data_IF_609246507354
#
_entry.id   IF_609246507354
#
_cell.length_a   1.000
_cell.length_b   1.000
_cell.length_c   1.000
_cell.angle_alpha   90.00
_cell.angle_beta   90.00
_cell.angle_gamma   90.00
#
_symmetry.space_group_name_H-M   'P 1'
#
loop_
_entity.id
_entity.type
_entity.pdbx_description
1 polymer ?
#
# COMPACT_ATOMS: atom_id res chain seq x y z
N UNK A 1 -10.93 6.02 39.77
CA UNK A 1 -10.03 6.18 39.91
C UNK A 1 -9.47 5.36 41.05
N UNK A 2 -8.50 4.51 39.31
CA UNK A 2 -8.12 3.20 39.70
C UNK A 2 -6.55 3.51 40.01
N UNK A 3 -5.63 3.27 41.14
CA UNK A 3 -4.08 3.27 41.62
C UNK A 3 -3.59 2.23 41.24
N UNK A 4 -2.90 1.68 40.56
CA UNK A 4 -2.01 0.91 40.38
C UNK A 4 -0.24 1.32 40.63
N UNK A 5 0.00 0.99 41.78
CA UNK A 5 1.80 1.20 41.72
C UNK A 5 2.31 -0.14 41.19
N UNK A 6 3.51 0.51 40.51
CA UNK A 6 4.40 -0.02 38.99
C UNK A 6 5.40 0.39 40.21
N UNK A 7 6.21 -1.43 40.86
CA UNK A 7 7.58 -1.34 41.20
C UNK A 7 8.49 -1.02 40.22
N UNK A 8 9.78 -0.70 40.90
CA UNK A 8 11.00 -0.43 40.01
C UNK A 8 11.27 -1.25 38.85
N UNK A 9 11.86 -1.35 37.18
CA UNK A 9 12.27 -2.03 36.95
C UNK A 9 12.42 -1.34 35.09
N UNK A 10 13.42 -1.03 34.52
CA UNK A 10 13.47 -0.40 33.31
C UNK A 10 13.07 -1.26 32.50
N UNK A 11 12.12 -1.20 31.93
CA UNK A 11 11.64 -2.08 30.88
C UNK A 11 11.01 -0.80 29.65
N UNK A 12 11.21 -0.64 28.87
CA UNK A 12 10.87 0.43 27.98
C UNK A 12 10.02 -0.66 27.21
N UNK A 13 8.99 -1.23 27.25
CA UNK A 13 7.72 -1.63 26.63
C UNK A 13 6.63 -0.63 26.44
N UNK A 14 5.86 -0.86 25.48
CA UNK A 14 5.17 -0.01 24.32
C UNK A 14 4.04 0.74 25.63
N UNK A 15 4.72 1.42 26.73
CA UNK A 15 3.78 2.05 27.37
C UNK A 15 3.47 2.96 27.58
N UNK A 16 2.16 3.81 27.74
CA UNK A 16 1.68 4.87 28.08
C UNK A 16 1.30 6.39 27.33
N UNK A 17 1.19 6.23 25.83
CA UNK A 17 0.77 6.96 25.09
C UNK A 17 -0.68 6.48 24.73
N UNK A 18 -0.51 5.21 24.46
CA UNK A 18 -2.29 4.89 23.73
C UNK A 18 -2.95 4.91 25.06
N UNK A 19 -2.66 4.27 25.73
CA UNK A 19 -4.08 4.36 27.12
C UNK A 19 -4.06 5.93 27.32
N UNK A 20 -3.16 6.97 27.27
CA UNK A 20 -3.76 7.73 27.60
C UNK A 20 -4.77 8.67 26.92
N UNK A 21 -4.60 8.48 25.17
CA UNK A 21 -5.20 8.96 24.48
C UNK A 21 -6.59 8.51 24.31
N UNK A 22 -6.48 7.26 24.63
CA UNK A 22 -7.98 6.63 25.00
C UNK A 22 -9.17 7.55 25.77
N UNK A 23 -8.88 7.82 27.10
CA UNK A 23 -9.44 8.53 27.97
C UNK A 23 -9.90 10.00 27.71
N UNK A 24 -8.85 10.43 26.24
CA UNK A 24 -9.30 12.04 25.76
C UNK A 24 -10.64 12.11 24.58
N UNK A 25 -10.83 11.12 23.92
CA UNK A 25 -11.29 10.96 22.77
C UNK A 25 -13.11 10.77 23.27
N UNK A 26 -13.75 10.29 24.68
CA UNK A 26 -14.75 10.12 25.21
C UNK A 26 -15.57 11.20 25.30
N UNK A 27 -16.71 12.17 24.16
CA UNK A 27 -17.09 13.10 24.90
C UNK A 27 -18.20 13.27 23.37
N UNK A 28 -18.13 12.18 22.41
CA UNK A 28 -19.31 12.05 21.60
C UNK A 28 -20.21 10.66 21.38
N UNK A 29 -21.25 10.63 21.50
CA UNK A 29 -22.48 9.78 21.36
C UNK A 29 -21.55 8.49 21.15
N UNK A 30 -21.67 7.47 22.39
CA UNK A 30 -21.43 5.86 22.22
C UNK A 30 -22.35 4.93 21.60
N UNK A 31 -21.58 4.36 20.47
CA UNK A 31 -22.06 2.85 19.99
C UNK A 31 -21.02 1.94 20.60
N UNK A 32 -21.45 1.18 21.75
CA UNK A 32 -20.84 0.32 22.74
C UNK A 32 -20.00 -0.54 21.60
N UNK A 33 -20.24 -1.14 20.86
CA UNK A 33 -19.64 -1.87 19.70
C UNK A 33 -18.98 -1.47 19.15
N UNK A 34 -18.55 -0.79 18.69
CA UNK A 34 -17.81 0.21 18.15
C UNK A 34 -16.54 0.49 19.05
N UNK A 35 -16.57 0.50 20.11
CA UNK A 35 -15.65 0.69 21.23
C UNK A 35 -14.96 -0.42 21.58
N UNK A 36 -15.71 -1.46 21.73
CA UNK A 36 -15.27 -2.60 21.50
C UNK A 36 -14.26 -3.16 20.77
N UNK A 37 -14.64 -3.42 19.55
CA UNK A 37 -13.88 -3.46 18.30
C UNK A 37 -12.67 -2.74 18.41
N UNK A 38 -12.66 -1.52 18.88
CA UNK A 38 -11.25 -0.66 18.97
C UNK A 38 -10.57 -1.15 19.78
N UNK A 39 -10.97 -1.45 20.65
CA UNK A 39 -10.61 -1.99 21.80
C UNK A 39 -9.57 -3.42 21.77
N UNK A 40 -10.55 -4.39 21.22
CA UNK A 40 -10.08 -5.42 20.75
C UNK A 40 -8.50 -5.45 19.79
N UNK A 41 -8.72 -4.75 18.63
CA UNK A 41 -7.80 -4.18 18.00
C UNK A 41 -7.00 -3.78 18.50
N UNK A 42 -6.74 -2.78 19.27
CA UNK A 42 -5.89 -2.03 19.77
C UNK A 42 -4.64 -3.42 20.65
N UNK A 43 -5.44 -3.72 21.75
CA UNK A 43 -4.90 -5.19 22.21
C UNK A 43 -4.39 -6.06 21.56
N UNK A 44 -4.91 -6.45 19.95
CA UNK A 44 -3.76 -7.59 19.15
C UNK A 44 -2.91 -6.77 18.27
N UNK A 45 -3.13 -5.42 18.36
CA UNK A 45 -1.97 -4.63 17.35
C UNK A 45 -0.63 -4.39 18.32
N UNK A 46 -0.88 -4.46 19.77
CA UNK A 46 -0.19 -4.12 20.86
C UNK A 46 1.18 -5.40 20.89
N UNK A 47 0.05 -7.17 21.29
CA UNK A 47 0.90 -7.91 21.06
C UNK A 47 1.73 -8.38 20.07
N UNK A 48 0.70 -8.48 18.58
CA UNK A 48 1.29 -8.93 17.55
C UNK A 48 2.90 -8.15 17.16
N UNK A 49 2.22 -6.59 17.16
CA UNK A 49 3.36 -5.86 17.20
C UNK A 49 4.97 -6.14 18.31
N UNK A 50 4.56 -6.31 19.02
CA UNK A 50 5.69 -6.37 20.19
C UNK A 50 6.42 -8.02 20.04
N UNK A 51 5.62 -9.26 19.36
CA UNK A 51 5.89 -10.64 18.79
C UNK A 51 6.69 -10.38 17.85
N UNK A 52 6.36 -9.68 17.16
CA UNK A 52 7.16 -9.66 15.82
C UNK A 52 8.20 -8.86 15.59
N UNK A 53 8.60 -7.69 16.64
CA UNK A 53 9.72 -6.76 16.57
C UNK A 53 10.74 -7.77 17.06
N UNK A 54 9.67 -8.36 18.42
CA UNK A 54 11.39 -9.25 19.23
C UNK A 54 11.85 -10.31 17.89
N UNK A 55 10.84 -10.63 17.25
CA UNK A 55 11.55 -12.05 16.30
C UNK A 55 12.76 -11.27 15.39
N UNK A 56 12.21 -10.40 14.82
CA UNK A 56 13.07 -9.29 14.01
C UNK A 56 14.11 -9.11 14.45
N UNK A 57 14.29 -8.17 15.75
CA UNK A 57 15.02 -8.10 16.40
C UNK A 57 15.66 -8.68 17.92
N UNK A 58 16.03 -9.47 17.79
CA UNK A 58 15.85 -10.13 19.63
C UNK A 58 16.74 -9.04 20.78
N UNK A 59 17.62 -8.86 20.31
CA UNK A 59 18.85 -7.64 20.90
C UNK A 59 18.50 -6.21 20.50
N UNK A 60 17.08 -6.00 20.04
CA UNK A 60 16.91 -4.18 19.82
C UNK A 60 17.72 -3.41 19.12
N UNK A 61 18.71 -4.18 18.05
CA UNK A 61 19.63 -3.93 16.82
C UNK A 61 18.65 -3.00 15.99
N UNK A 62 18.72 -2.16 15.22
CA UNK A 62 18.71 -1.81 13.83
C UNK A 62 18.64 -3.42 12.75
N UNK A 63 17.60 -3.24 12.40
CA UNK A 63 17.06 -4.20 11.06
C UNK A 63 17.35 -3.78 9.87
N UNK A 64 18.16 -4.37 8.81
CA UNK A 64 18.15 -3.63 7.12
C UNK A 64 16.90 -3.94 6.90
N UNK A 65 16.46 -2.90 6.24
CA UNK A 65 15.06 -2.77 5.81
C UNK A 65 14.64 -4.50 4.66
N UNK A 66 15.91 -4.85 4.04
CA UNK A 66 15.03 -5.71 3.14
C UNK A 66 14.97 -7.59 3.85
N UNK A 67 15.65 -7.34 5.39
CA UNK A 67 15.69 -8.44 6.49
C UNK A 67 13.92 -8.19 7.33
N UNK A 68 13.94 -7.11 7.47
CA UNK A 68 12.80 -6.92 8.22
C UNK A 68 11.28 -7.02 7.19
N UNK A 69 11.10 -6.68 5.43
CA UNK A 69 10.47 -6.72 4.54
C UNK A 69 9.73 -7.91 4.81
N UNK A 70 10.68 -9.06 4.73
CA UNK A 70 9.68 -10.49 4.70
C UNK A 70 8.97 -11.31 5.90
N UNK A 71 9.42 -11.03 6.87
CA UNK A 71 8.86 -11.09 8.18
C UNK A 71 7.18 -10.15 8.24
N UNK A 72 7.57 -9.06 7.93
CA UNK A 72 6.18 -7.64 7.96
C UNK A 72 5.12 -8.81 6.72
N UNK A 73 5.58 -8.64 5.51
CA UNK A 73 4.86 -9.43 4.56
C UNK A 73 3.88 -10.45 5.13
N UNK A 74 4.91 -11.56 5.67
CA UNK A 74 4.39 -12.59 5.99
C UNK A 74 3.04 -12.59 7.60
N UNK A 75 4.06 -11.85 8.62
CA UNK A 75 2.70 -11.10 9.36
C UNK A 75 1.31 -10.36 8.81
N UNK A 76 1.63 -9.61 7.40
CA UNK A 76 0.68 -9.13 7.04
C UNK A 76 -0.40 -9.84 6.22
N UNK A 77 0.20 -11.15 5.64
CA UNK A 77 -0.49 -11.87 5.17
C UNK A 77 -1.58 -12.87 5.90
N UNK A 78 -0.82 -13.39 7.26
CA UNK A 78 -1.22 -14.08 8.13
C UNK A 78 -2.60 -13.04 8.63
N UNK A 79 -2.42 -11.89 8.97
CA UNK A 79 -3.33 -10.40 9.94
C UNK A 79 -4.41 -10.67 8.66
N UNK A 80 -3.98 -10.64 7.69
CA UNK A 80 -5.03 -9.89 6.29
C UNK A 80 -5.90 -11.52 5.61
N UNK A 81 -6.03 -12.81 6.16
CA UNK A 81 -6.13 -13.91 6.13
C UNK A 81 -6.07 -14.25 4.10
N UNK A 82 -5.04 -13.17 3.70
CA UNK A 82 -4.83 -13.31 2.51
C UNK A 82 -3.69 -14.60 1.72
N UNK A 83 -4.07 -15.25 0.83
CA UNK A 83 -3.21 -16.60 0.49
C UNK A 83 -2.93 -16.19 -0.79
N UNK A 84 -3.10 -15.08 -2.13
CA UNK A 84 -2.91 -15.52 -2.94
C UNK A 84 -2.80 -13.79 -3.44
N UNK A 85 -2.58 -13.13 -3.03
CA UNK A 85 -2.11 -11.41 -2.89
C UNK A 85 -1.04 -11.39 -2.18
N UNK A 86 0.50 -11.17 -2.44
CA UNK A 86 1.27 -10.56 -1.66
C UNK A 86 1.29 -9.50 -2.26
N UNK A 87 2.11 -8.10 -1.42
CA UNK A 87 2.58 -7.09 -0.96
C UNK A 87 3.87 -7.01 -2.63
N UNK A 88 3.05 -5.68 -3.03
CA UNK A 88 3.72 -5.13 -4.28
C UNK A 88 5.46 -4.51 -4.19
N UNK A 89 6.21 -4.62 -5.20
CA UNK A 89 7.55 -3.67 -4.50
C UNK A 89 6.84 -2.18 -4.66
N UNK A 90 6.20 -1.81 -5.21
CA UNK A 90 4.83 -0.39 -4.29
C UNK A 90 4.84 -0.48 -3.29
N UNK A 91 4.21 -1.23 -2.77
CA UNK A 91 3.53 -1.60 -2.16
C UNK A 91 4.72 -1.32 -0.47
N UNK A 92 5.53 -2.34 -0.89
CA UNK A 92 6.47 -2.15 0.16
C UNK A 92 7.61 -0.53 0.09
N UNK A 93 7.87 -0.23 -1.07
CA UNK A 93 8.02 0.96 -1.48
C UNK A 93 7.42 2.07 -0.40
N UNK A 94 6.03 2.21 -0.25
CA UNK A 94 5.22 3.28 0.48
C UNK A 94 5.96 2.56 1.48
N UNK A 95 5.57 1.91 2.28
CA UNK A 95 5.79 1.13 3.38
C UNK A 95 6.77 1.68 4.16
N UNK A 96 8.24 1.37 3.83
CA UNK A 96 9.10 2.08 3.70
C UNK A 96 9.35 3.68 4.19
N UNK A 97 8.27 4.20 2.94
CA UNK A 97 8.05 5.74 3.06
C UNK A 97 7.13 5.89 4.54
N UNK A 98 6.32 5.08 4.83
CA UNK A 98 5.83 5.34 6.14
C UNK A 98 6.42 5.27 7.41
N UNK A 99 7.11 4.00 7.09
CA UNK A 99 8.03 4.02 8.28
C UNK A 99 8.84 5.03 8.71
N UNK A 100 9.47 6.03 7.72
CA UNK A 100 10.45 7.21 7.77
C UNK A 100 12.01 5.92 7.90
N UNK A 101 11.93 5.06 7.20
CA UNK A 101 13.39 4.78 7.51
C UNK A 101 14.08 4.21 5.85
N UNK A 102 15.33 4.58 5.56
CA UNK A 102 15.84 4.29 4.96
C UNK A 102 16.87 3.18 4.09
N UNK A 103 17.53 2.78 5.02
CA UNK A 103 17.91 1.22 5.08
C UNK A 103 18.21 0.28 6.15
N UNK A 104 17.92 1.13 7.18
CA UNK A 104 17.55 0.92 8.81
C UNK A 104 16.22 0.62 9.17
N UNK A 105 15.55 -0.36 9.64
CA UNK A 105 14.62 -0.26 10.55
C UNK A 105 15.02 -0.06 12.10
N UNK A 106 14.41 0.63 13.08
CA UNK A 106 14.52 0.81 14.53
C UNK A 106 13.19 0.69 15.27
N UNK A 107 12.94 0.57 16.18
CA UNK A 107 12.03 -0.06 16.64
C UNK A 107 10.92 1.19 16.23
N UNK A 108 11.30 2.22 16.95
CA UNK A 108 10.13 3.30 16.35
C UNK A 108 9.95 3.75 15.23
N UNK A 109 10.68 3.21 14.25
CA UNK A 109 10.05 3.15 12.67
C UNK A 109 9.40 2.11 12.27
N UNK A 110 9.02 0.60 13.03
CA UNK A 110 8.71 -0.18 13.05
C UNK A 110 7.09 -0.26 13.62
N UNK A 111 6.82 0.59 14.50
CA UNK A 111 6.09 1.14 15.69
C UNK A 111 4.96 2.17 14.69
N UNK A 112 5.60 3.27 14.08
CA UNK A 112 4.86 4.16 13.14
C UNK A 112 4.31 3.39 11.82
N UNK A 113 4.97 2.15 11.41
CA UNK A 113 4.60 1.62 9.97
C UNK A 113 3.53 0.54 10.85
N UNK A 114 3.69 -0.44 11.63
CA UNK A 114 2.97 -1.11 12.19
C UNK A 114 1.56 -0.52 12.46
N UNK A 115 1.00 1.00 13.43
CA UNK A 115 0.05 1.64 13.56
C UNK A 115 -0.94 1.72 12.77
N UNK A 116 0.28 1.93 11.02
CA UNK A 116 -0.45 2.08 10.14
C UNK A 116 -1.03 0.48 9.12
N UNK A 117 -0.04 -0.18 8.80
CA UNK A 117 -0.18 -1.46 8.51
C UNK A 117 -1.00 -2.14 9.23
N UNK A 118 -0.92 -2.63 10.49
CA UNK A 118 -2.00 -3.66 11.52
C UNK A 118 -3.45 -2.74 10.79
N UNK A 119 -3.77 -2.00 11.06
CA UNK A 119 -5.80 -1.71 11.59
C UNK A 119 -5.85 -1.92 9.66
N UNK A 120 -4.96 -1.71 8.62
CA UNK A 120 -5.06 -2.14 7.09
C UNK A 120 -5.18 -3.59 7.26
N UNK A 121 -4.41 -4.19 7.44
CA UNK A 121 -4.19 -5.70 7.38
C UNK A 121 -5.54 -6.51 8.37
N UNK A 122 -6.43 -5.92 8.96
CA UNK A 122 -7.33 -6.23 9.97
C UNK A 122 -8.44 -6.19 9.09
N UNK A 123 -8.66 -4.88 8.56
CA UNK A 123 -9.72 -4.50 7.65
C UNK A 123 -9.79 -5.33 6.45
N UNK A 124 -8.52 -5.68 5.68
CA UNK A 124 -8.59 -6.52 4.73
C UNK A 124 -9.25 -7.93 5.18
N UNK A 125 -8.94 -8.32 6.21
CA UNK A 125 -9.11 -9.97 6.63
C UNK A 125 -11.01 -9.88 6.88
N UNK A 126 -11.44 -9.10 6.42
CA UNK A 126 -13.01 -9.16 6.85
C UNK A 126 -13.81 -9.19 5.35
N UNK A 127 -14.63 -10.45 5.98
CA UNK A 127 -14.96 -11.10 4.53
C UNK A 127 -15.97 -10.18 3.58
N UNK A 128 -16.04 -8.78 3.69
CA UNK A 128 -16.39 -7.59 2.72
C UNK A 128 -15.21 -7.34 1.94
N UNK A 129 -13.84 -7.23 2.27
CA UNK A 129 -13.12 -6.55 1.57
C UNK A 129 -11.77 -7.35 1.38
N UNK A 130 -12.19 -8.97 1.74
CA UNK A 130 -10.78 -9.60 1.26
C UNK A 130 -11.12 -9.68 -0.24
N UNK A 131 -12.73 -10.03 -0.72
CA UNK A 131 -12.84 -10.77 -2.08
C UNK A 131 -12.12 -9.22 -3.05
N UNK A 132 -12.52 -7.87 -2.42
CA UNK A 132 -12.55 -6.96 -3.58
C UNK A 132 -10.55 -6.82 -3.50
N UNK A 133 -9.92 -6.89 -2.48
CA UNK A 133 -8.95 -7.20 -1.87
C UNK A 133 -8.21 -8.25 -2.95
N UNK A 134 -8.63 -9.40 -3.02
CA UNK A 134 -8.04 -10.63 -3.94
C UNK A 134 -8.25 -10.78 -5.51
N UNK A 135 -9.29 -9.69 -5.70
CA UNK A 135 -9.93 -9.31 -7.36
C UNK A 135 -8.65 -9.11 -8.24
N UNK A 136 -8.60 -9.57 -8.93
CA UNK A 136 -7.32 -9.64 -9.86
C UNK A 136 -7.80 -9.43 -11.52
N UNK A 137 -9.18 -9.63 -11.51
CA UNK A 137 -9.73 -8.71 -12.63
C UNK A 137 -11.13 -8.49 -12.06
N UNK A 138 -12.01 -7.52 -12.28
CA UNK A 138 -11.04 -6.04 -12.05
C UNK A 138 -10.16 -5.75 -11.00
N UNK A 139 -9.42 -5.37 -11.07
CA UNK A 139 -8.23 -4.94 -9.64
C UNK A 139 -8.84 -3.74 -8.75
N UNK A 140 -10.07 -4.27 -8.04
CA UNK A 140 -10.74 -2.98 -7.29
C UNK A 140 -9.65 -2.46 -6.41
N UNK A 141 -8.96 -2.51 -5.66
CA UNK A 141 -7.85 -2.58 -4.64
C UNK A 141 -6.51 -2.54 -5.23
N UNK A 142 -6.26 -1.33 -5.90
CA UNK A 142 -4.79 -1.38 -6.79
C UNK A 142 -3.18 -1.72 -5.57
N UNK A 143 -3.23 -1.73 -4.72
CA UNK A 143 -2.64 -1.86 -3.69
C UNK A 143 -2.45 -0.89 -2.40
N UNK A 144 -1.35 0.11 -1.82
CA UNK A 144 -1.25 0.65 -0.95
C UNK A 144 -0.61 1.76 -2.21
N UNK A 145 -1.69 2.65 -2.14
CA UNK A 145 -1.13 4.53 -3.04
C UNK A 145 -1.42 5.30 -2.42
N UNK A 146 -0.55 6.28 -2.90
CA UNK A 146 -0.71 7.63 -2.04
C UNK A 146 -1.94 8.35 -2.36
N UNK A 147 -2.73 9.73 -1.67
CA UNK A 147 -3.44 10.36 -2.10
C UNK A 147 -3.49 10.89 -3.68
N UNK A 148 -2.19 11.36 -3.79
CA UNK A 148 -1.23 11.98 -5.01
C UNK A 148 -0.83 11.16 -6.17
N UNK A 149 -1.12 9.85 -6.06
CA UNK A 149 -0.87 8.94 -6.86
C UNK A 149 -2.55 8.62 -7.89
N UNK A 150 -3.36 8.10 -6.39
CA UNK A 150 -4.52 8.53 -7.20
C UNK A 150 -5.38 9.59 -8.01
N UNK A 151 -4.89 10.46 -7.04
CA UNK A 151 -5.34 12.31 -7.98
C UNK A 151 -4.92 12.07 -9.00
N UNK A 152 -3.40 12.02 -9.30
CA UNK A 152 -2.38 11.58 -10.73
C UNK A 152 -3.08 11.00 -11.80
N UNK A 153 -3.18 9.82 -11.51
CA UNK A 153 -4.09 8.68 -12.35
C UNK A 153 -5.81 8.95 -12.51
N UNK A 154 -6.62 9.70 -11.88
CA UNK A 154 -8.05 10.33 -12.30
C UNK A 154 -7.38 11.85 -12.83
N UNK A 155 -6.57 12.64 -12.35
CA UNK A 155 -6.48 13.60 -13.94
C UNK A 155 -5.69 13.17 -15.10
N UNK A 156 -5.42 12.37 -15.44
CA UNK A 156 -5.19 11.51 -16.90
C UNK A 156 -3.89 12.17 -17.35
N UNK A 157 -3.41 12.13 -18.48
CA UNK A 157 -2.40 12.89 -19.49
C UNK A 157 -3.09 14.02 -19.51
N UNK A 158 -4.20 14.03 -20.38
CA UNK A 158 -5.03 15.19 -21.20
C UNK A 158 -6.14 15.56 -20.30
N UNK A 159 -5.66 15.91 -19.26
CA UNK A 159 -6.68 16.61 -17.95
C UNK A 159 -7.73 14.92 -17.49
N UNK A 160 -8.95 15.41 -16.68
CA UNK A 160 -9.53 14.22 -15.64
C UNK A 160 -10.46 13.32 -16.84
N UNK A 161 -10.46 12.43 -15.89
CA UNK A 161 -11.15 11.34 -16.30
C UNK A 161 -12.39 11.58 -16.47
N UNK A 162 -13.43 10.93 -17.45
CA UNK A 162 -14.26 11.03 -17.04
C UNK A 162 -15.28 10.91 -15.79
N UNK A 163 -16.06 11.52 -15.41
CA UNK A 163 -16.84 12.01 -13.90
C UNK A 163 -17.52 10.22 -13.81
N UNK A 164 -17.11 10.20 -12.45
CA UNK A 164 -17.75 8.91 -12.51
C UNK A 164 -16.73 7.98 -11.91
N UNK A 165 -15.66 8.30 -12.66
CA UNK A 165 -14.30 7.23 -12.28
C UNK A 165 -13.81 7.09 -11.18
N UNK A 166 -13.23 6.45 -10.32
CA UNK A 166 -12.84 6.17 -8.92
C UNK A 166 -11.82 5.09 -8.46
N UNK A 167 -11.15 4.94 -7.91
CA UNK A 167 -10.13 4.40 -7.25
C UNK A 167 -10.17 3.84 -5.31
N UNK A 168 -10.39 2.79 -5.01
CA UNK A 168 -10.32 2.62 -3.99
C UNK A 168 -8.54 2.36 -2.98
N UNK A 169 -8.35 3.31 -2.30
CA UNK A 169 -6.94 3.17 -1.73
C UNK A 169 -7.48 3.33 0.08
N UNK A 170 -6.47 3.02 0.83
CA UNK A 170 -5.99 3.34 1.93
C UNK A 170 -5.24 4.53 2.49
N UNK A 171 -5.91 5.37 3.15
CA UNK A 171 -5.47 6.37 3.45
C UNK A 171 -4.04 6.61 4.14
N UNK A 172 -3.10 7.09 3.54
CA UNK A 172 -1.67 6.96 4.23
C UNK A 172 -1.96 7.85 5.55
N UNK A 173 -2.30 9.25 5.73
CA UNK A 173 -2.86 9.78 6.71
C UNK A 173 -3.60 9.03 7.97
N UNK A 174 -4.15 8.12 8.01
CA UNK A 174 -4.75 7.33 9.31
C UNK A 174 -3.83 6.75 9.64
N UNK A 175 -3.38 6.38 11.01
CA UNK A 175 -2.67 5.38 11.62
C UNK A 175 -3.54 5.22 13.14
N UNK A 176 -3.50 4.16 13.42
CA UNK A 176 -3.92 4.04 15.14
C UNK A 176 -3.41 5.22 16.15
N UNK A 177 -3.64 5.74 17.05
CA UNK A 177 -4.97 5.51 16.98
C UNK A 177 -6.43 6.29 16.54
N UNK A 178 -5.91 6.61 15.42
CA UNK A 178 -7.06 7.63 14.91
C UNK A 178 -8.17 6.81 14.90
N UNK A 179 -9.52 6.73 14.91
CA UNK A 179 -11.20 5.81 14.59
C UNK A 179 -10.74 5.38 13.03
N UNK A 180 -10.75 6.34 12.26
CA UNK A 180 -10.48 5.74 10.97
C UNK A 180 -9.29 5.17 10.30
N UNK A 181 -8.18 4.43 11.42
CA UNK A 181 -6.88 3.77 11.24
C UNK A 181 -7.77 2.35 10.26
N UNK A 182 -6.99 1.95 8.99
CA UNK A 182 -7.30 1.06 8.12
C UNK A 182 -8.57 0.96 7.27
N UNK A 183 -9.76 2.32 7.40
CA UNK A 183 -10.90 2.69 6.80
C UNK A 183 -10.47 2.70 5.22
N UNK A 184 -11.05 2.12 4.05
CA UNK A 184 -11.20 2.52 2.82
C UNK A 184 -11.74 4.37 2.86
N UNK A 185 -11.15 4.43 1.33
CA UNK A 185 -11.40 5.85 1.23
C UNK A 185 -11.24 5.42 -0.52
N UNK A 186 -12.62 6.50 -0.87
CA UNK A 186 -12.71 6.45 -2.51
C UNK A 186 -12.52 7.70 -3.26
N UNK A 187 -11.41 8.03 -3.85
CA UNK A 187 -11.37 8.87 -4.68
C UNK A 187 -11.93 8.88 -6.02
N UNK A 188 -12.33 9.68 -6.42
CA UNK A 188 -13.43 9.75 -7.70
C UNK A 188 -13.67 11.16 -8.52
N UNK A 189 -13.99 11.34 -9.82
CA UNK A 189 -13.87 12.39 -10.47
C UNK A 189 -15.69 12.56 -10.61
N UNK A 190 -15.88 13.60 -9.69
CA UNK A 190 -17.58 14.35 -9.81
C UNK A 190 -18.01 15.15 -10.87
N UNK A 191 -19.51 14.97 -11.17
CA UNK A 191 -19.77 15.67 -12.22
C UNK A 191 -19.21 17.08 -12.27
N UNK A 192 -18.90 17.41 -11.75
CA UNK A 192 -18.35 18.89 -10.90
C UNK A 192 -16.76 19.02 -11.95
N UNK A 193 -16.22 17.76 -12.50
CA UNK A 193 -15.10 17.22 -12.98
C UNK A 193 -14.03 17.79 -11.40
N UNK A 194 -14.29 17.68 -10.68
CA UNK A 194 -13.25 18.15 -9.43
C UNK A 194 -13.25 16.41 -8.66
N UNK A 195 -11.89 16.76 -8.17
CA UNK A 195 -11.50 15.55 -7.56
C UNK A 195 -12.32 15.31 -5.79
N UNK A 196 -12.71 14.46 -5.77
CA UNK A 196 -13.84 14.32 -4.48
C UNK A 196 -12.83 12.74 -3.98
N UNK A 197 -12.92 13.05 -2.32
CA UNK A 197 -12.50 12.27 -1.56
C UNK A 197 -13.26 11.61 -0.30
N UNK A 198 -14.27 10.38 -0.15
CA UNK A 198 -14.69 9.76 0.61
C UNK A 198 -14.44 8.76 1.25
N UNK A 199 -14.92 8.85 2.60
CA UNK A 199 -14.17 7.62 3.32
C UNK A 199 -15.31 7.12 3.44
N UNK A 200 -15.19 5.68 3.19
CA UNK A 200 -16.36 4.36 3.51
C UNK A 200 -16.60 4.11 4.65
N UNK A 201 -17.59 4.64 5.52
CA UNK A 201 -18.54 4.21 6.64
C UNK A 201 -19.28 2.72 6.88
N UNK A 202 -17.88 1.81 7.22
CA UNK A 202 -19.04 0.53 6.84
C UNK A 202 -19.40 -0.20 8.01
N UNK A 203 -19.27 0.98 9.46
CA UNK A 203 -19.97 0.46 10.67
C UNK A 203 -21.57 0.48 10.97
N UNK A 204 -22.55 0.62 9.84
CA UNK A 204 -23.37 0.53 9.57
C UNK A 204 -24.28 -0.38 9.22
N UNK A 205 -22.77 -1.19 8.51
CA UNK A 205 -23.51 -1.90 7.46
C UNK A 205 -23.15 -3.37 7.61
N UNK A 206 -22.18 -3.87 7.99
CA UNK A 206 -21.29 -4.82 8.94
C UNK A 206 -20.94 -5.37 10.17
N UNK A 207 -21.80 -4.41 11.30
CA UNK A 207 -21.37 -4.33 12.31
C UNK A 207 -21.77 -5.14 13.68
N UNK A 208 -23.25 -6.00 12.86
CA UNK A 208 -24.16 -6.68 13.68
C UNK A 208 -23.81 -7.90 13.39
N UNK A 209 -23.48 -8.27 14.46
CA UNK A 209 -23.34 -10.01 14.18
C UNK A 209 -24.62 -10.80 14.43
N UNK A 210 -26.03 -10.26 13.87
CA UNK A 210 -27.48 -10.92 13.75
C UNK A 210 -27.69 -10.32 12.36
N UNK A 211 -28.19 -12.04 12.11
CA UNK A 211 -28.91 -12.28 10.76
C UNK A 211 -28.28 -11.76 9.57
N UNK A 212 -28.27 -12.70 8.87
CA UNK A 212 -28.63 -13.14 7.05
C UNK A 212 -29.28 -12.23 6.59
N UNK A 213 -29.24 -11.25 6.46
CA UNK A 213 -29.70 -10.06 5.28
C UNK A 213 -28.60 -10.15 4.18
N UNK A 214 -29.39 -10.55 2.61
CA UNK A 214 -28.33 -10.67 1.76
C UNK A 214 -27.75 -9.27 1.63
N UNK A 215 -26.63 -8.38 2.73
CA UNK A 215 -25.57 -7.95 2.46
C UNK A 215 -25.15 -8.06 0.96
N UNK A 216 -25.25 -6.81 0.01
CA UNK A 216 -24.87 -6.97 -1.14
C UNK A 216 -23.38 -6.82 -1.32
N UNK A 217 -22.48 -7.44 -2.53
CA UNK A 217 -21.03 -6.87 -2.22
C UNK A 217 -20.72 -5.57 -2.18
N UNK A 218 -19.48 -5.37 -1.31
CA UNK A 218 -19.25 -4.10 -1.91
C UNK A 218 -19.13 -3.61 -3.06
N UNK A 219 -18.97 -4.35 -3.77
CA UNK A 219 -18.66 -4.11 -5.33
C UNK A 219 -20.02 -3.11 -5.82
N UNK A 220 -21.00 -3.82 -6.01
CA UNK A 220 -22.34 -3.66 -5.77
C UNK A 220 -22.75 -2.47 -5.35
N UNK A 221 -22.49 -2.10 -3.97
CA UNK A 221 -22.75 -1.01 -3.51
C UNK A 221 -22.03 0.18 -3.65
N UNK A 222 -21.17 0.08 -4.49
CA UNK A 222 -19.97 0.87 -4.86
C UNK A 222 -20.99 1.27 -6.33
N UNK A 223 -21.06 0.63 -6.95
CA UNK A 223 -21.79 0.78 -8.44
C UNK A 223 -23.07 1.29 -8.44
N UNK A 224 -23.59 1.17 -7.25
CA UNK A 224 -25.14 1.71 -6.99
C UNK A 224 -25.09 3.14 -7.10
N UNK A 225 -24.17 3.75 -6.63
CA UNK A 225 -23.51 5.11 -6.22
C UNK A 225 -23.43 5.90 -7.20
N UNK A 226 -24.51 7.03 -7.64
CA UNK A 226 -24.78 7.86 -8.78
C UNK A 226 -23.26 8.65 -9.18
N UNK A 227 -22.56 8.42 -8.27
CA UNK A 227 -21.23 9.35 -8.53
C UNK A 227 -20.06 8.65 -8.61
N UNK A 228 -20.50 7.11 -9.28
CA UNK A 228 -19.41 5.93 -9.09
C UNK A 228 -20.06 5.06 -10.18
N UNK A 229 -19.29 5.31 -11.61
CA UNK A 229 -19.84 4.39 -12.62
C UNK A 229 -18.85 3.44 -13.26
N UNK A 230 -17.53 3.95 -13.01
CA UNK A 230 -15.90 3.07 -13.53
C UNK A 230 -15.22 3.35 -12.40
N UNK A 231 -14.72 1.48 -12.11
CA UNK A 231 -13.13 1.67 -11.69
C UNK A 231 -12.39 2.15 -12.55
N UNK A 232 -11.23 3.23 -11.85
CA UNK A 232 -9.97 3.10 -12.57
C UNK A 232 -8.71 2.45 -12.13
N UNK A 233 -7.71 2.41 -13.13
CA UNK A 233 -6.52 1.98 -12.27
C UNK A 233 -5.60 2.92 -12.29
N UNK A 234 -4.43 2.96 -11.65
CA UNK A 234 -3.40 3.66 -11.25
C UNK A 234 -1.68 2.96 -12.55
N UNK A 235 -2.08 3.88 -13.04
CA UNK A 235 -0.93 3.69 -13.74
C UNK A 235 0.52 3.68 -13.15
N UNK A 236 1.28 2.46 -13.36
CA UNK A 236 2.41 2.56 -13.22
C UNK A 236 3.84 3.14 -13.94
N UNK A 237 4.32 4.69 -13.30
CA UNK A 237 4.91 5.27 -13.32
C UNK A 237 6.53 4.82 -13.64
N UNK A 238 6.70 3.39 -12.93
CA UNK A 238 7.93 3.35 -12.83
C UNK A 238 8.21 2.14 -13.95
N UNK A 239 7.52 2.02 -15.28
CA UNK A 239 7.46 1.60 -16.32
C UNK A 239 7.95 2.15 -17.34
N UNK A 240 8.05 3.66 -17.10
CA UNK A 240 8.45 4.18 -18.38
C UNK A 240 10.26 4.61 -18.08
N UNK A 241 10.64 4.31 -17.64
CA UNK A 241 12.12 4.41 -16.75
C UNK A 241 13.17 3.44 -16.94
N UNK A 242 12.34 2.63 -16.78
CA UNK A 242 13.40 1.11 -17.39
C UNK A 242 13.94 1.30 -19.03
N UNK A 243 13.07 1.49 -19.99
CA UNK A 243 13.36 1.96 -21.27
C UNK A 243 14.49 2.92 -22.17
N UNK A 244 14.47 4.10 -21.07
CA UNK A 244 15.69 4.59 -21.43
C UNK A 244 17.45 4.35 -20.92
N UNK A 245 17.23 2.81 -20.99
CA UNK A 245 18.71 2.53 -20.83
C UNK A 245 19.25 1.99 -22.01
N UNK A 246 19.59 2.88 -23.44
CA UNK A 246 20.18 2.77 -24.16
C UNK A 246 21.68 1.68 -23.67
N UNK A 247 21.66 0.74 -24.26
CA UNK A 247 23.05 -0.15 -24.33
C UNK A 247 23.97 1.02 -24.87
N UNK A 248 25.03 1.64 -24.30
CA UNK A 248 26.11 2.40 -24.64
C UNK A 248 26.99 0.66 -25.66
N UNK A 249 27.35 1.47 -26.52
CA UNK A 249 27.05 0.95 -28.15
C UNK A 249 28.70 0.64 -27.84
N UNK A 250 28.47 -1.12 -28.37
CA UNK A 250 29.47 -1.59 -28.57
C UNK A 250 29.99 -1.12 -29.98
N UNK A 251 31.35 -0.89 -30.40
CA UNK A 251 32.27 -0.26 -31.82
C UNK A 251 31.81 -1.73 -32.39
N UNK A 252 30.94 -1.45 -33.11
CA UNK A 252 31.19 -2.95 -34.79
C UNK A 252 31.77 -1.50 -35.82
N UNK A 253 33.26 -1.40 -36.28
CA UNK A 253 34.00 -1.61 -37.51
C UNK A 253 33.30 -1.91 -38.45
N UNK A 254 32.05 -1.17 -38.93
CA UNK A 254 31.79 -1.88 -40.50
C UNK A 254 32.11 -0.28 -41.67
N UNK A 255 32.97 -1.27 -42.20
CA UNK A 255 33.19 -0.89 -43.53
C UNK A 255 32.09 -0.37 -44.24
N UNK A 256 32.38 1.63 -45.12
CA UNK A 256 31.73 1.53 -45.92
C UNK A 256 32.92 1.83 -47.29
N UNK A 257 33.12 1.28 -48.25
CA UNK A 257 33.77 0.97 -48.96
C UNK A 257 32.97 2.50 -50.29
N UNK A 258 34.16 3.31 -50.44
CA UNK A 258 33.82 4.17 -51.35
C UNK A 258 33.84 3.94 -52.89
N UNK A 259 33.01 3.86 -53.74
CA UNK A 259 32.70 3.98 -55.36
C UNK A 259 32.95 5.01 -55.54
N UNK A 260 34.18 5.31 -56.68
CA UNK A 260 34.12 5.92 -57.84
C UNK A 260 35.63 5.20 -58.64
N UNK A 261 35.88 5.42 -59.98
CA UNK A 261 36.01 4.39 -60.57
C UNK A 261 37.53 5.78 -61.07
N UNK A 262 38.45 4.72 -61.43
CA UNK A 262 40.06 5.15 -61.97
C UNK A 262 40.27 4.17 -62.70
N UNK A 263 40.42 4.34 -64.16
CA UNK A 263 41.73 3.40 -65.22
C UNK A 263 43.00 3.47 -64.42
N UNK A 264 43.52 2.36 -65.02
CA UNK A 264 44.76 2.12 -66.24
C UNK A 264 46.16 0.75 -66.06
N UNK A 265 46.40 -0.07 -66.69
CA UNK A 265 47.12 -0.46 -66.59
C UNK A 265 47.96 -2.08 -65.64
N UNK A 266 48.08 -2.92 -66.95
CA UNK A 266 49.12 -3.81 -66.84
C UNK A 266 49.99 -4.41 -65.74
N UNK A 267 50.48 -5.69 -65.75
CA UNK A 267 50.93 -6.90 -66.75
C UNK A 267 50.83 -8.49 -65.76
N UNK A 268 50.62 -9.18 -67.11
CA UNK A 268 50.73 -10.59 -66.44
C UNK A 268 51.94 -11.32 -66.83
N UNK A 269 52.16 -11.85 -65.48
CA UNK A 269 53.57 -12.39 -65.64
C UNK A 269 53.03 -13.80 -65.09
N UNK A 270 53.55 -14.70 -66.53
CA UNK A 270 53.61 -16.21 -66.24
C UNK A 270 54.47 -17.18 -65.57
N UNK A 271 53.90 -18.38 -64.75
CA UNK A 271 55.19 -19.42 -64.72
C UNK A 271 55.46 -19.40 -63.80
N UNK A 272 55.38 -20.60 -62.98
CA UNK A 272 54.83 -22.05 -63.28
C UNK A 272 55.79 -23.46 -62.90
N UNK A 273 55.41 -23.69 -61.92
CA UNK A 273 56.59 -25.20 -61.20
C UNK A 273 57.21 -25.06 -59.83
#
# INVERSE_FOLDING_TARGET
MIILKSSKGTRRNLTLTATYRLNQSYQEELDPDRDLNQILLAKRLIKDGTNLWKVMSPNNHHIPWENAVYEIEEQFMKIASCCSRSLSPQDLNLLRRIAGCQEYLTQENFEKLWCWLYPVAFIISRDWINPIWNSTSPKWIEGFITKEEAESSLQGPTGFQEPGTFILRFPTSRSWPHPDAGNLVVSYVGNDYKLHHRLLSMHHVYGSGDNRVDVKPLQDMLLAEPELSRLGSVFDSWATVQDNKKPLGTLELLQKVPQHPVKVAFKVGFGGS
#
